data_IF_752760504182
#
_entry.id   IF_752760504182
#
_cell.length_a   1.000
_cell.length_b   1.000
_cell.length_c   1.000
_cell.angle_alpha   90.00
_cell.angle_beta   90.00
_cell.angle_gamma   90.00
#
_symmetry.space_group_name_H-M   'P 1'
#
loop_
_entity.id
_entity.type
_entity.pdbx_description
1 polymer ?
#
# COMPACT_ATOMS: atom_id res chain seq x y z
N UNK A 1 -1.77 9.94 -4.55
CA UNK A 1 -0.77 8.73 -4.20
C UNK A 1 0.80 8.57 -4.63
N UNK A 2 0.60 7.99 -6.28
CA UNK A 2 2.07 8.20 -6.96
C UNK A 2 2.86 8.78 -7.04
N UNK A 3 2.65 10.47 -6.83
CA UNK A 3 3.80 11.29 -6.56
C UNK A 3 4.02 11.72 -5.07
N UNK A 4 3.16 11.34 -4.13
CA UNK A 4 3.74 10.40 -2.45
C UNK A 4 5.00 9.82 -2.38
N UNK A 5 4.45 8.63 -2.79
CA UNK A 5 5.13 7.59 -3.15
C UNK A 5 6.69 7.84 -3.44
N UNK A 6 6.95 8.36 -4.53
CA UNK A 6 7.83 8.75 -5.40
C UNK A 6 8.93 9.41 -4.34
N UNK A 7 8.51 10.54 -4.01
CA UNK A 7 9.12 11.72 -3.03
C UNK A 7 9.80 10.93 -1.69
N UNK A 8 8.27 10.18 -1.07
CA UNK A 8 8.75 9.22 -0.28
C UNK A 8 10.26 8.28 -0.52
N UNK A 9 9.67 7.79 -1.55
CA UNK A 9 10.99 6.37 -1.68
C UNK A 9 12.50 7.40 -2.39
N UNK A 10 12.13 8.61 -2.88
CA UNK A 10 13.68 9.55 -3.19
C UNK A 10 13.92 10.16 -1.91
N UNK A 11 13.09 10.69 -0.51
CA UNK A 11 13.25 10.71 0.55
C UNK A 11 14.42 9.72 1.12
N UNK A 12 13.96 8.61 1.39
CA UNK A 12 14.36 7.42 2.39
C UNK A 12 16.02 6.78 1.47
N UNK A 13 15.73 6.75 0.10
CA UNK A 13 17.20 6.27 -0.28
C UNK A 13 18.33 7.62 0.02
N UNK A 14 18.08 9.03 -0.27
CA UNK A 14 18.53 9.84 0.73
C UNK A 14 19.26 10.03 1.74
N UNK A 15 18.16 9.49 2.62
CA UNK A 15 18.36 9.14 3.97
C UNK A 15 19.47 8.06 3.95
N UNK A 16 19.34 7.08 3.81
CA UNK A 16 20.15 5.96 4.02
C UNK A 16 22.06 6.39 3.37
N UNK A 17 21.78 6.93 1.99
CA UNK A 17 23.19 7.82 1.48
C UNK A 17 23.38 8.66 2.45
N UNK A 18 23.48 9.46 2.82
CA UNK A 18 23.16 10.73 3.89
C UNK A 18 24.15 9.90 5.16
N UNK A 19 23.63 8.64 5.51
CA UNK A 19 24.36 7.87 6.43
C UNK A 19 25.54 6.60 6.04
N UNK A 20 25.60 6.20 4.85
CA UNK A 20 26.65 5.34 3.93
C UNK A 20 25.89 4.16 4.26
N UNK A 21 24.58 4.13 4.71
CA UNK A 21 24.21 2.26 4.78
C UNK A 21 22.85 1.99 3.24
N UNK A 22 22.91 0.58 3.56
CA UNK A 22 21.91 0.34 2.15
C UNK A 22 20.70 -0.28 2.38
N UNK A 23 20.54 0.07 3.78
CA UNK A 23 19.22 -0.93 4.56
C UNK A 23 18.33 0.29 5.72
N UNK A 24 17.21 0.26 5.65
CA UNK A 24 16.23 1.24 6.67
C UNK A 24 16.87 0.58 8.01
N UNK A 25 16.93 -1.06 7.99
CA UNK A 25 17.46 -1.54 9.29
C UNK A 25 19.17 -1.00 10.05
N UNK A 26 19.94 -0.92 8.98
CA UNK A 26 21.00 -0.48 9.17
C UNK A 26 20.95 1.21 9.54
N UNK A 27 20.03 2.07 8.81
CA UNK A 27 19.78 3.39 8.96
C UNK A 27 19.78 3.14 10.62
N UNK A 28 18.37 2.92 10.87
CA UNK A 28 18.22 2.42 12.81
C UNK A 28 19.37 1.93 13.63
N UNK A 29 19.96 1.55 13.10
CA UNK A 29 21.69 1.13 14.31
C UNK A 29 22.01 2.37 13.95
N UNK A 30 22.68 2.87 13.10
CA UNK A 30 23.77 4.04 12.73
C UNK A 30 23.26 5.79 13.52
N UNK A 31 21.54 5.33 13.27
CA UNK A 31 21.07 6.64 13.92
C UNK A 31 20.50 6.67 15.30
N UNK A 32 20.18 5.71 15.79
CA UNK A 32 19.49 5.70 16.57
C UNK A 32 18.21 6.25 16.56
N UNK A 33 17.50 6.44 15.27
CA UNK A 33 15.93 7.03 15.15
C UNK A 33 14.86 6.06 14.54
N UNK A 34 13.99 5.85 14.99
CA UNK A 34 12.99 4.90 14.25
C UNK A 34 12.36 5.71 12.82
N UNK A 35 12.69 5.49 11.98
CA UNK A 35 12.12 5.67 10.78
C UNK A 35 11.41 3.96 10.76
N UNK A 36 10.12 4.52 10.34
CA UNK A 36 9.14 3.54 10.32
C UNK A 36 9.03 3.37 8.90
N UNK A 37 8.79 1.36 8.85
CA UNK A 37 8.60 0.73 7.68
C UNK A 37 6.92 1.15 7.29
N UNK A 38 6.91 1.04 5.85
CA UNK A 38 5.53 1.35 4.81
C UNK A 38 4.95 0.35 4.46
N UNK A 39 4.07 -0.03 4.81
CA UNK A 39 3.37 -1.26 4.28
C UNK A 39 2.12 -0.98 2.85
N UNK A 40 2.17 -1.15 1.85
CA UNK A 40 1.12 -0.48 0.54
C UNK A 40 0.24 -1.97 0.46
N UNK A 41 -0.97 -2.26 0.20
CA UNK A 41 -1.46 -3.23 0.56
C UNK A 41 -2.83 -2.92 -0.41
N UNK A 42 -2.08 -3.79 -1.65
CA UNK A 42 -2.85 -3.79 -2.89
C UNK A 42 -3.80 -5.14 -3.36
N UNK A 43 -5.02 -4.51 -2.86
CA UNK A 43 -5.90 -5.72 -3.16
C UNK A 43 -6.86 -5.77 -4.70
N UNK A 44 -7.05 -6.73 -5.16
CA UNK A 44 -7.79 -6.86 -6.74
C UNK A 44 -6.81 -6.38 -7.73
N UNK A 45 -5.66 -6.29 -7.80
CA UNK A 45 -4.54 -5.92 -8.70
C UNK A 45 -5.29 -5.35 -10.07
N UNK A 46 -6.29 -6.40 -10.46
CA UNK A 46 -6.88 -6.29 -11.99
C UNK A 46 -7.82 -5.21 -11.69
N UNK A 47 -8.68 -4.55 -10.95
CA UNK A 47 -9.25 -3.48 -10.89
C UNK A 47 -8.49 -2.22 -11.20
N UNK A 48 -7.10 -2.27 -11.37
CA UNK A 48 -6.67 -0.86 -11.62
C UNK A 48 -6.24 -0.66 -13.29
N UNK A 49 -6.37 -2.08 -13.86
CA UNK A 49 -6.68 -2.03 -15.02
C UNK A 49 -7.46 -0.71 -16.24
N UNK A 50 -7.38 -0.29 -16.91
CA UNK A 50 -7.50 0.14 -17.86
C UNK A 50 -7.98 1.85 -16.90
N UNK A 51 -7.55 1.58 -16.06
CA UNK A 51 -7.80 3.23 -15.50
C UNK A 51 -6.33 3.89 -15.82
N UNK A 52 -7.09 5.52 -16.08
CA UNK A 52 -5.91 6.83 -16.47
C UNK A 52 -4.95 6.35 -16.01
N UNK A 53 -4.71 6.32 -14.73
CA UNK A 53 -3.14 6.20 -13.85
C UNK A 53 -2.61 4.75 -13.53
N UNK A 54 -3.08 4.00 -14.48
CA UNK A 54 -2.27 2.56 -14.76
C UNK A 54 -1.28 2.86 -14.90
N UNK A 55 -0.32 3.10 -15.69
CA UNK A 55 1.03 3.39 -16.24
C UNK A 55 1.87 3.91 -15.18
N UNK A 56 1.09 5.36 -14.76
CA UNK A 56 2.16 5.69 -13.55
C UNK A 56 2.52 5.06 -12.35
N UNK A 57 1.06 4.50 -12.21
CA UNK A 57 0.62 3.32 -10.93
C UNK A 57 1.59 2.29 -11.19
N UNK A 58 1.83 1.80 -12.37
CA UNK A 58 2.32 0.14 -12.62
C UNK A 58 3.89 0.37 -12.60
N UNK A 59 4.71 1.74 -12.99
CA UNK A 59 5.82 2.19 -12.80
C UNK A 59 6.22 2.19 -11.68
N UNK A 60 5.31 2.80 -10.48
CA UNK A 60 5.72 3.38 -8.89
C UNK A 60 5.56 1.61 -8.52
N UNK A 61 4.97 0.90 -8.66
CA UNK A 61 4.83 -0.56 -7.98
C UNK A 61 6.11 -1.63 -9.16
N UNK A 62 6.60 -1.31 -9.95
CA UNK A 62 7.65 -1.93 -10.04
C UNK A 62 8.84 -1.51 -9.99
N UNK A 63 8.72 -0.16 -9.52
CA UNK A 63 9.80 0.05 -8.70
C UNK A 63 10.14 -0.40 -7.26
N UNK A 64 8.63 0.12 -6.29
CA UNK A 64 8.51 -0.39 -4.99
C UNK A 64 9.12 -1.86 -5.02
N UNK A 65 8.68 -3.18 -5.97
CA UNK A 65 9.03 -4.24 -5.62
C UNK A 65 10.66 -4.82 -6.05
N UNK A 66 11.17 -3.76 -6.63
CA UNK A 66 12.31 -3.95 -6.69
C UNK A 66 13.65 -3.51 -5.74
N UNK A 67 12.98 -2.03 -5.51
CA UNK A 67 14.07 -1.22 -3.91
C UNK A 67 13.19 -1.09 -3.19
N UNK A 68 12.37 -1.55 -2.84
CA UNK A 68 11.14 -1.12 -1.87
C UNK A 68 11.91 -1.59 -0.44
N UNK A 69 12.30 -2.85 -0.60
CA UNK A 69 12.27 -3.46 0.64
C UNK A 69 13.38 -3.34 1.64
N UNK A 70 14.44 -2.77 0.46
CA UNK A 70 15.60 -2.24 1.48
C UNK A 70 15.48 -0.76 2.19
N UNK A 71 14.72 -0.37 1.73
CA UNK A 71 14.12 1.07 1.82
C UNK A 71 13.45 0.89 3.12
N UNK A 72 13.04 0.23 3.45
CA UNK A 72 11.33 -0.24 4.64
C UNK A 72 10.08 -0.37 3.79
N UNK A 73 10.01 -0.57 2.57
CA UNK A 73 8.70 -0.09 2.04
C UNK A 73 8.21 -1.56 1.31
N UNK A 74 7.43 -2.11 1.91
CA UNK A 74 6.85 -3.09 1.55
C UNK A 74 5.40 -3.46 0.73
N UNK A 75 5.45 -4.47 -0.19
CA UNK A 75 4.17 -4.15 -0.68
C UNK A 75 3.66 -5.82 -1.03
N UNK A 76 2.35 -5.85 -0.57
CA UNK A 76 1.52 -7.05 -1.11
C UNK A 76 0.50 -6.56 -1.87
N UNK A 77 0.46 -8.02 -2.80
CA UNK A 77 -0.46 -7.56 -4.11
C UNK A 77 -1.60 -9.01 -3.78
N UNK A 78 -2.98 -9.25 -3.73
CA UNK A 78 -3.79 -9.59 -4.05
C UNK A 78 -4.65 -9.47 -5.89
N UNK A 79 -4.54 -10.46 -6.57
CA UNK A 79 -5.17 -11.02 -7.67
C UNK A 79 -5.34 -12.20 -8.05
N UNK A 80 -7.06 -11.82 -8.49
CA UNK A 80 -7.60 -13.37 -9.59
C UNK A 80 -6.80 -14.38 -9.83
N UNK A 81 -6.16 -14.03 -10.61
CA UNK A 81 -4.77 -14.65 -11.60
C UNK A 81 -3.40 -14.24 -11.64
N UNK A 82 -2.19 -15.07 -11.61
CA UNK A 82 -1.30 -15.25 -11.85
C UNK A 82 -1.34 -14.22 -13.39
N UNK A 83 -2.00 -14.21 -14.40
CA UNK A 83 -1.56 -14.11 -15.52
C UNK A 83 -2.21 -12.41 -15.61
N UNK A 84 -2.67 -11.89 -14.93
CA UNK A 84 -3.14 -10.69 -14.74
C UNK A 84 -1.98 -9.63 -13.91
N UNK A 85 -1.05 -10.21 -13.70
CA UNK A 85 0.32 -9.64 -13.29
C UNK A 85 1.10 -9.49 -14.75
N UNK A 86 2.00 -8.13 -14.52
CA UNK A 86 3.03 -8.49 -15.93
C UNK A 86 4.21 -9.07 -15.58
N UNK A 87 4.95 -10.02 -16.24
CA UNK A 87 5.84 -11.02 -15.86
C UNK A 87 6.96 -10.55 -15.24
N UNK A 88 7.47 -8.89 -15.68
CA UNK A 88 8.20 -8.65 -14.81
C UNK A 88 8.21 -7.79 -13.33
N UNK A 89 7.07 -8.15 -13.45
CA UNK A 89 6.53 -7.22 -11.80
C UNK A 89 6.35 -9.05 -10.75
N UNK A 90 5.37 -9.61 -11.37
CA UNK A 90 5.83 -10.55 -10.60
C UNK A 90 7.21 -11.34 -10.14
N UNK A 91 7.87 -11.58 -11.17
CA UNK A 91 9.34 -11.95 -10.71
C UNK A 91 10.00 -11.51 -10.07
N UNK A 92 9.80 -10.20 -9.04
CA UNK A 92 10.53 -9.38 -7.86
C UNK A 92 9.71 -9.92 -6.21
N UNK A 93 8.34 -10.48 -6.82
CA UNK A 93 8.08 -11.23 -5.59
C UNK A 93 8.72 -12.74 -4.88
N UNK A 94 9.71 -12.55 -3.82
CA UNK A 94 10.04 -13.61 -3.41
C UNK A 94 8.96 -14.88 -2.31
N UNK A 95 7.88 -14.12 -1.96
CA UNK A 95 6.82 -14.77 -1.54
C UNK A 95 5.48 -14.98 -2.50
N UNK A 96 5.15 -16.27 -2.65
CA UNK A 96 3.95 -16.22 -3.48
C UNK A 96 2.98 -17.42 -3.25
N UNK A 97 1.39 -17.01 -3.10
CA UNK A 97 0.80 -18.11 -2.21
C UNK A 97 -0.48 -18.04 -3.18
N UNK A 98 -1.12 -19.18 -3.29
CA UNK A 98 -1.98 -19.90 -4.19
C UNK A 98 -3.07 -20.35 -3.40
N UNK A 99 -4.19 -19.47 -3.12
CA UNK A 99 -5.22 -19.93 -2.61
C UNK A 99 -6.22 -20.93 -3.34
N UNK A 100 -7.03 -21.51 -3.18
CA UNK A 100 -7.94 -22.45 -3.87
C UNK A 100 -8.10 -21.85 -5.40
N UNK A 101 -8.02 -22.56 -6.39
CA UNK A 101 -7.82 -21.89 -8.08
C UNK A 101 -8.95 -22.86 -8.59
N UNK A 102 -10.03 -22.67 -9.23
CA UNK A 102 -10.96 -23.72 -9.78
C UNK A 102 -10.20 -24.27 -11.30
N UNK A 103 -8.57 -23.95 -11.92
CA UNK A 103 -7.91 -24.70 -12.40
C UNK A 103 -6.59 -24.58 -12.04
N UNK A 104 -6.39 -26.38 -11.78
CA UNK A 104 -4.92 -26.64 -11.08
C UNK A 104 -3.51 -26.39 -11.98
N UNK A 105 -3.91 -25.58 -13.43
CA UNK A 105 -3.02 -25.17 -13.55
C UNK A 105 -2.65 -23.92 -13.86
N UNK A 106 -3.46 -22.72 -13.19
CA UNK A 106 -3.39 -21.15 -12.69
C UNK A 106 -2.63 -21.42 -10.79
N UNK A 107 -2.98 -22.48 -10.22
CA UNK A 107 -2.36 -22.95 -8.79
C UNK A 107 -0.51 -23.52 -9.29
N UNK A 108 -0.40 -24.04 -9.94
CA UNK A 108 1.15 -24.57 -10.81
C UNK A 108 1.59 -23.33 -11.78
N UNK A 109 1.13 -22.56 -12.30
CA UNK A 109 1.53 -21.57 -12.48
C UNK A 109 2.27 -20.20 -11.43
N UNK A 110 1.52 -20.61 -10.05
CA UNK A 110 2.41 -19.60 -9.35
C UNK A 110 3.10 -20.35 -8.20
N UNK A 111 2.75 -21.86 -7.91
CA UNK A 111 3.29 -22.32 -6.61
C UNK A 111 4.67 -23.44 -7.74
N UNK A 112 4.64 -23.57 -8.62
CA UNK A 112 5.22 -24.77 -9.52
C UNK A 112 4.55 -26.02 -9.89
N UNK A 113 4.96 -27.17 -10.18
CA UNK A 113 4.68 -28.11 -10.62
C UNK A 113 4.93 -29.13 -9.15
N UNK A 114 3.45 -29.15 -8.70
CA UNK A 114 3.44 -29.85 -7.44
C UNK A 114 2.25 -31.11 -7.54
N UNK A 115 2.22 -32.07 -6.63
CA UNK A 115 1.36 -33.18 -6.85
C UNK A 115 0.02 -32.55 -5.62
N UNK A 116 0.55 -31.41 -4.71
CA UNK A 116 -0.30 -30.55 -3.95
C UNK A 116 -1.40 -29.92 -4.59
N UNK A 117 -1.17 -29.43 -5.82
CA UNK A 117 -1.90 -27.97 -6.73
C UNK A 117 -3.34 -29.06 -6.68
N UNK A 118 -3.40 -30.63 -6.89
CA UNK A 118 -4.56 -31.54 -7.47
C UNK A 118 -5.55 -31.80 -5.98
N UNK A 119 -4.36 -31.84 -4.68
CA UNK A 119 -5.27 -32.49 -3.81
C UNK A 119 -5.69 -31.40 -2.86
N UNK A 120 -5.24 -30.21 -3.38
CA UNK A 120 -5.90 -29.05 -2.52
C UNK A 120 -7.40 -28.62 -2.01
N UNK A 121 -7.40 -29.18 -0.76
CA UNK A 121 -9.26 -28.88 -0.38
C UNK A 121 -9.53 -27.41 -0.19
N UNK A 122 -10.72 -27.28 -1.00
CA UNK A 122 -11.39 -25.86 -0.60
C UNK A 122 -11.79 -25.34 0.40
N UNK A 123 -10.96 -24.86 1.17
CA UNK A 123 -11.35 -24.52 2.81
C UNK A 123 -10.87 -23.14 2.64
N UNK A 124 -11.72 -22.70 3.59
CA UNK A 124 -10.93 -21.17 3.53
C UNK A 124 -10.23 -20.76 4.46
N UNK A 125 -9.25 -19.91 3.83
CA UNK A 125 -7.64 -19.51 4.02
C UNK A 125 -6.74 -20.57 3.60
N UNK A 126 -7.27 -22.45 3.32
CA UNK A 126 -5.92 -23.20 2.47
C UNK A 126 -5.71 -22.49 1.95
N UNK A 127 -4.23 -22.54 1.82
CA UNK A 127 -3.40 -22.00 0.67
C UNK A 127 -1.81 -22.38 0.35
N UNK A 128 -1.30 -22.71 -0.87
CA UNK A 128 0.17 -23.68 -1.27
C UNK A 128 0.79 -22.41 -1.11
N UNK A 129 1.89 -22.51 -0.51
CA UNK A 129 2.75 -21.29 -0.70
C UNK A 129 4.45 -22.05 -1.24
N UNK A 130 4.52 -21.71 -1.80
CA UNK A 130 6.43 -21.67 -2.76
C UNK A 130 7.03 -21.08 -1.68
N UNK A 131 8.06 -21.59 -0.89
CA UNK A 131 9.20 -21.81 -0.85
C UNK A 131 10.71 -22.54 -1.37
N UNK A 132 11.10 -23.34 -0.78
CA UNK A 132 12.87 -24.40 -1.14
C UNK A 132 11.23 -25.37 -1.61
N UNK A 133 10.64 -25.72 -0.57
CA UNK A 133 9.15 -26.90 -1.20
C UNK A 133 8.33 -25.94 -1.26
N UNK A 134 6.97 -26.61 -1.81
CA UNK A 134 5.36 -26.60 -2.10
C UNK A 134 5.13 -26.89 -0.34
N UNK A 135 4.37 -25.77 0.28
CA UNK A 135 3.88 -26.20 1.52
C UNK A 135 2.24 -26.35 1.52
N UNK A 136 1.74 -26.64 1.95
CA UNK A 136 0.23 -26.45 2.38
C UNK A 136 0.09 -25.42 3.50
N UNK A 137 -0.45 -24.67 4.10
CA UNK A 137 -0.76 -23.25 4.52
C UNK A 137 -2.13 -23.49 5.36
N UNK A 138 -2.68 -22.84 6.48
CA UNK A 138 -3.43 -22.29 6.63
C UNK A 138 -3.16 -20.53 7.39
N UNK A 139 -3.97 -19.83 6.41
CA UNK A 139 -4.32 -18.61 6.94
C UNK A 139 -5.05 -18.63 8.22
N UNK A 140 -4.55 -18.00 8.95
CA UNK A 140 -5.69 -17.76 10.51
C UNK A 140 -6.43 -16.45 9.95
N UNK A 141 -7.87 -16.85 10.79
CA UNK A 141 -8.89 -15.74 9.98
C UNK A 141 -8.72 -15.09 11.17
N UNK A 142 -8.84 -13.35 10.66
CA UNK A 142 -8.55 -11.72 11.54
C UNK A 142 -9.75 -12.25 12.96
N UNK A 143 -11.07 -12.63 12.53
CA UNK A 143 -12.02 -12.79 13.57
C UNK A 143 -12.95 -13.95 13.35
N UNK A 144 -13.29 -14.57 14.53
CA UNK A 144 -14.45 -15.08 14.04
C UNK A 144 -15.84 -14.09 14.15
N UNK A 145 -16.58 -16.02 13.77
CA UNK A 145 -17.94 -15.17 12.95
C UNK A 145 -19.03 -16.43 12.26
N UNK A 146 -20.17 -16.64 12.81
CA UNK A 146 -20.93 -17.66 11.97
C UNK A 146 -21.48 -17.27 10.64
N UNK A 147 -21.72 -15.90 10.22
CA UNK A 147 -21.62 -15.69 8.65
C UNK A 147 -21.09 -14.50 8.45
N UNK A 148 -20.63 -13.79 7.31
CA UNK A 148 -20.23 -12.97 6.40
C UNK A 148 -20.46 -11.56 7.26
N UNK A 149 -21.81 -11.51 7.87
CA UNK A 149 -22.32 -9.93 7.75
C UNK A 149 -21.78 -9.61 9.49
N UNK A 150 -21.63 -11.17 10.33
CA UNK A 150 -21.28 -11.08 11.49
C UNK A 150 -19.69 -11.01 11.47
N UNK A 151 -18.72 -11.43 10.80
CA UNK A 151 -17.59 -11.12 10.22
C UNK A 151 -17.20 -9.90 10.42
N UNK A 152 -17.63 -9.04 9.36
CA UNK A 152 -17.48 -8.09 8.87
C UNK A 152 -17.83 -7.03 10.10
N UNK A 153 -19.02 -7.20 10.71
CA UNK A 153 -18.91 -6.58 12.20
C UNK A 153 -17.88 -7.02 13.48
N UNK A 154 -17.61 -7.92 13.87
CA UNK A 154 -16.56 -8.26 14.37
C UNK A 154 -14.91 -7.73 13.89
N UNK A 155 -14.77 -7.70 13.05
CA UNK A 155 -13.74 -7.40 12.15
C UNK A 155 -13.91 -5.45 12.55
N UNK A 156 -15.10 -4.87 12.24
CA UNK A 156 -15.20 -3.89 12.39
C UNK A 156 -14.59 -3.18 13.99
N UNK A 157 -15.15 -4.02 14.79
CA UNK A 157 -14.78 -3.71 16.21
C UNK A 157 -13.57 -3.94 16.79
N UNK A 158 -12.83 -5.27 15.88
CA UNK A 158 -11.39 -5.15 16.29
C UNK A 158 -10.93 -3.60 16.08
N UNK A 159 -11.09 -3.67 14.44
CA UNK A 159 -10.06 -2.22 14.29
C UNK A 159 -10.07 -1.03 15.15
N UNK A 160 -11.51 -1.20 15.43
CA UNK A 160 -11.85 0.00 16.69
C UNK A 160 -10.90 -0.28 17.74
N UNK A 161 -11.08 -1.27 18.09
CA UNK A 161 -9.79 -1.45 19.50
C UNK A 161 -9.00 -1.49 19.41
N UNK A 162 -8.02 -2.15 18.43
CA UNK A 162 -6.35 -1.64 18.01
C UNK A 162 -6.45 -0.18 17.67
N UNK A 163 -6.78 0.92 17.27
CA UNK A 163 -7.34 2.38 17.02
C UNK A 163 -7.35 2.76 18.30
N UNK A 164 -7.99 2.90 19.28
CA UNK A 164 -8.00 2.91 20.38
C UNK A 164 -6.29 2.65 21.11
N UNK A 165 -6.37 1.57 21.07
CA UNK A 165 -5.04 1.26 21.81
C UNK A 165 -3.71 1.74 21.71
N UNK A 166 -3.93 2.19 19.87
CA UNK A 166 -2.51 2.63 19.42
C UNK A 166 -2.41 4.44 19.86
N UNK A 167 -1.49 4.64 20.42
CA UNK A 167 -0.86 5.27 21.65
C UNK A 167 0.10 6.01 20.82
N UNK A 168 0.61 5.83 19.60
CA UNK A 168 1.66 6.16 18.84
C UNK A 168 1.40 6.97 17.37
N UNK A 169 2.61 7.74 17.04
CA UNK A 169 2.35 8.46 16.15
C UNK A 169 1.63 7.94 14.71
N UNK A 170 0.61 8.40 14.41
CA UNK A 170 -0.26 7.60 13.07
C UNK A 170 0.43 8.24 11.73
N UNK A 171 0.54 7.74 10.45
CA UNK A 171 0.92 8.73 9.19
C UNK A 171 -0.60 9.38 9.18
N UNK A 172 0.38 10.45 8.37
CA UNK A 172 -0.70 11.45 7.91
C UNK A 172 -1.40 11.08 6.59
N UNK A 173 -2.98 11.30 6.53
CA UNK A 173 -3.91 10.85 5.82
C UNK A 173 -3.23 11.54 4.46
N UNK A 174 -3.69 10.42 3.10
CA UNK A 174 -3.23 11.11 1.68
C UNK A 174 -4.25 11.99 1.54
N UNK A 175 -3.68 13.07 1.39
CA UNK A 175 -4.73 14.30 0.78
C UNK A 175 -5.67 14.31 -0.47
N UNK A 176 -6.79 14.06 -0.71
CA UNK A 176 -7.45 13.80 -1.77
C UNK A 176 -8.42 15.59 -1.74
N UNK A 177 -8.37 15.97 -3.24
CA UNK A 177 -9.44 17.35 -3.10
C UNK A 177 -11.02 16.57 -3.38
N UNK A 178 -11.44 17.19 -2.57
CA UNK A 178 -12.95 16.87 -2.34
C UNK A 178 -13.85 16.90 -3.64
N UNK A 179 -14.65 16.08 -4.31
CA UNK A 179 -15.65 16.13 -5.35
C UNK A 179 -16.29 17.83 -5.27
N UNK A 180 -16.91 18.13 -4.36
CA UNK A 180 -17.42 19.10 -3.42
C UNK A 180 -16.40 19.96 -2.76
N UNK A 181 -16.40 21.05 -2.89
CA UNK A 181 -15.53 22.20 -1.87
C UNK A 181 -16.44 23.12 -2.00
N UNK A 182 -16.96 23.18 -0.24
CA UNK A 182 -17.76 24.57 -0.03
C UNK A 182 -16.02 25.77 0.43
N UNK A 183 -16.74 26.84 0.47
CA UNK A 183 -16.45 28.02 1.28
C UNK A 183 -16.33 27.50 2.73
N UNK A 184 -16.71 27.16 3.52
CA UNK A 184 -16.21 26.81 4.67
C UNK A 184 -15.32 25.77 5.28
N UNK A 185 -15.71 24.67 4.00
CA UNK A 185 -14.61 23.35 4.12
C UNK A 185 -12.98 24.34 3.41
N UNK A 186 -12.94 25.16 2.20
CA UNK A 186 -11.38 25.44 1.96
C UNK A 186 -11.23 26.02 3.14
N UNK A 187 -11.84 27.51 3.84
CA UNK A 187 -11.30 28.42 4.74
C UNK A 187 -10.91 27.82 5.92
N UNK A 188 -11.64 26.80 6.43
CA UNK A 188 -11.55 25.68 7.68
C UNK A 188 -9.78 25.18 7.74
N UNK A 189 -9.61 24.67 6.37
CA UNK A 189 -7.92 24.40 6.27
C UNK A 189 -6.82 25.14 6.75
N UNK A 190 -5.96 24.35 7.41
CA UNK A 190 -4.63 25.25 8.03
C UNK A 190 -3.83 25.53 6.93
N UNK A 191 -3.46 25.13 6.19
CA UNK A 191 -2.68 25.39 4.61
C UNK A 191 -2.97 26.88 3.85
N UNK A 192 -4.79 26.79 4.00
CA UNK A 192 -5.83 28.01 3.39
C UNK A 192 -5.58 29.34 4.62
N UNK A 193 -5.50 29.12 5.82
CA UNK A 193 -5.31 30.01 7.07
C UNK A 193 -4.16 30.42 7.23
N UNK A 194 -3.12 29.53 6.81
CA UNK A 194 -1.67 29.92 6.95
C UNK A 194 -1.05 31.02 5.68
N UNK A 195 -1.98 30.41 4.19
CA UNK A 195 -1.83 31.81 3.31
C UNK A 195 -2.18 32.83 3.49
N UNK A 196 -3.74 32.89 4.07
CA UNK A 196 -4.02 34.15 4.82
C UNK A 196 -3.33 35.66 5.42
N UNK A 197 -2.57 34.50 6.58
CA UNK A 197 -1.56 35.15 7.31
C UNK A 197 -0.35 35.64 6.77
N UNK A 198 0.21 35.19 5.57
CA UNK A 198 0.65 35.32 5.19
C UNK A 198 0.83 36.55 4.02
N UNK A 199 -0.12 37.08 3.98
CA UNK A 199 -1.24 38.52 2.83
C UNK A 199 -1.55 37.44 1.72
N UNK A 200 -1.32 36.40 1.05
CA UNK A 200 -2.00 35.40 -0.01
C UNK A 200 -3.54 35.64 0.37
N UNK A 201 -4.32 35.89 -1.35
CA UNK A 201 -5.14 35.75 -1.48
C UNK A 201 -5.18 33.82 -2.07
N UNK A 202 -5.42 33.18 -1.49
CA UNK A 202 -6.02 31.66 -1.45
C UNK A 202 -7.25 31.69 -2.00
N UNK A 203 -7.02 31.33 -3.67
CA UNK A 203 -8.47 30.75 -4.93
C UNK A 203 -9.06 29.43 -4.88
N UNK A 204 -7.81 28.39 -4.63
CA UNK A 204 -8.70 27.31 -4.63
C UNK A 204 -7.60 26.21 -3.87
N UNK A 205 -7.87 25.08 -4.67
CA UNK A 205 -7.09 24.21 -3.86
C UNK A 205 -6.25 22.85 -5.44
N UNK A 206 -4.81 22.92 -5.60
CA UNK A 206 -4.29 22.32 -6.19
C UNK A 206 -4.39 20.97 -6.57
N UNK A 207 -5.05 20.34 -7.40
CA UNK A 207 -5.49 19.02 -7.73
C UNK A 207 -4.86 17.64 -7.16
N UNK A 208 -3.74 17.95 -7.07
CA UNK A 208 -2.24 16.96 -8.03
C UNK A 208 -1.76 17.16 -5.54
N UNK A 209 -1.30 18.22 -5.19
CA UNK A 209 -0.97 18.69 -4.28
C UNK A 209 -1.92 18.88 -2.79
N UNK A 210 -3.06 19.55 -2.99
CA UNK A 210 -4.66 19.66 -2.21
C UNK A 210 -3.50 20.60 -1.50
N UNK A 211 -2.74 21.72 -1.90
CA UNK A 211 -2.51 22.90 -0.90
C UNK A 211 -3.14 24.20 -2.25
N UNK A 212 -3.04 24.95 -1.08
CA UNK A 212 -3.99 26.44 -1.51
C UNK A 212 -3.15 26.90 -3.09
N UNK A 213 -4.03 26.98 -4.20
CA UNK A 213 -3.18 28.14 -5.14
C UNK A 213 -3.42 29.19 -4.60
N UNK A 214 -2.24 30.32 -4.61
CA UNK A 214 -2.76 31.49 -4.24
C UNK A 214 -2.09 33.14 -5.06
N UNK A 215 -3.02 33.70 -4.97
CA UNK A 215 -2.70 34.96 -5.46
C UNK A 215 -1.93 36.24 -4.60
N UNK A 216 -0.87 36.64 -5.29
CA UNK A 216 0.00 37.42 -4.62
C UNK A 216 -0.54 39.03 -5.24
N UNK A 217 -1.56 39.81 -4.46
CA UNK A 217 -1.86 40.99 -4.94
C UNK A 217 -0.91 41.84 -4.79
N UNK A 218 0.20 41.97 -3.72
CA UNK A 218 1.48 43.12 -3.89
C UNK A 218 2.30 43.09 -4.99
N UNK A 219 2.36 42.13 -5.69
CA UNK A 219 3.42 42.05 -6.87
C UNK A 219 2.33 42.41 -8.47
#
# INVERSE_FOLDING_TARGET
FVRIMERELNRRKKLLSDYGVGTLELYRQASGQEEPAIAILLDSYESMKEEAYEAELFKLLGRISREGLSIGVHLLVTAGRQSNLRAQFYANFKHQLSLPQNDVGEVRSIVGSTPLAKTMEDIKGRALMKRDEVDVIQLALPVEGANDAQVLNNLRQEVASLQEAWTGQRPSAIPMVPEELTEADFYSRASVQAAYKQGLVPLGLDMETVEPITWNISK
#
